data_IF_405560288145
#
_entry.id   IF_405560288145
#
_cell.length_a   1.000
_cell.length_b   1.000
_cell.length_c   1.000
_cell.angle_alpha   90.00
_cell.angle_beta   90.00
_cell.angle_gamma   90.00
#
_symmetry.space_group_name_H-M   'P 1'
#
loop_
_entity.id
_entity.type
_entity.pdbx_description
1 polymer ?
#
# COMPACT_ATOMS: atom_id res chain seq x y z
N UNK A 1 15.45 44.87 10.19
CA UNK A 1 15.11 46.33 8.83
C UNK A 1 13.94 45.00 7.99
N UNK A 2 12.67 44.60 8.67
CA UNK A 2 11.87 43.86 7.87
C UNK A 2 11.09 44.55 6.82
N UNK A 3 11.53 43.60 5.39
CA UNK A 3 11.01 44.11 4.33
C UNK A 3 9.65 43.94 4.54
N UNK A 4 8.96 44.59 4.47
CA UNK A 4 7.35 44.16 3.90
C UNK A 4 7.38 43.80 2.10
N UNK A 5 6.98 42.76 2.63
CA UNK A 5 6.73 42.13 0.52
C UNK A 5 5.19 42.99 0.11
N UNK A 6 5.47 44.20 -0.20
CA UNK A 6 4.27 44.61 -0.98
C UNK A 6 4.37 43.99 -2.29
N UNK A 7 3.03 43.83 -2.38
CA UNK A 7 2.60 43.52 -4.13
C UNK A 7 3.02 42.34 -4.62
N UNK A 8 2.33 41.10 -4.64
CA UNK A 8 1.93 39.89 -5.67
C UNK A 8 0.67 40.58 -5.84
N UNK A 9 0.35 40.48 -7.19
CA UNK A 9 -0.82 40.62 -7.79
C UNK A 9 -1.52 39.42 -7.58
N UNK A 10 -2.34 39.22 -6.46
CA UNK A 10 -3.78 38.14 -6.16
C UNK A 10 -4.64 38.78 -6.51
N UNK A 11 -5.63 38.32 -7.90
CA UNK A 11 -6.41 38.83 -8.09
C UNK A 11 -7.68 38.82 -7.08
N UNK A 12 -7.17 39.52 -5.64
CA UNK A 12 -8.30 39.42 -5.14
C UNK A 12 -9.09 40.82 -4.84
N UNK A 13 -10.29 41.27 -4.29
CA UNK A 13 -11.02 42.52 -3.90
C UNK A 13 -10.54 43.09 -2.78
N UNK A 14 -9.16 43.97 -2.57
CA UNK A 14 -9.00 44.42 -1.80
C UNK A 14 -9.59 46.36 -1.83
N UNK A 15 -9.93 47.07 -0.70
CA UNK A 15 -10.48 47.98 -0.17
C UNK A 15 -9.41 48.64 0.89
N UNK A 16 -9.44 49.84 0.79
CA UNK A 16 -8.44 51.03 1.57
C UNK A 16 -9.08 51.79 2.37
N UNK A 17 -9.56 51.98 3.67
CA UNK A 17 -10.73 52.69 4.23
C UNK A 17 -10.23 53.60 5.58
N UNK A 18 -10.43 54.22 6.02
CA UNK A 18 -10.12 55.45 7.08
C UNK A 18 -11.40 54.84 8.28
N UNK A 19 -10.57 55.66 9.57
CA UNK A 19 -11.08 55.32 10.88
C UNK A 19 -13.08 55.52 11.10
N UNK A 20 -13.73 56.15 9.95
CA UNK A 20 -14.51 56.83 9.50
C UNK A 20 -15.66 55.10 8.53
N UNK A 21 -14.58 54.60 8.42
CA UNK A 21 -15.30 53.80 7.14
C UNK A 21 -15.76 54.47 5.98
N UNK A 22 -15.38 55.03 5.25
CA UNK A 22 -15.11 55.83 3.97
C UNK A 22 -13.73 55.13 3.43
N UNK A 23 -14.28 54.56 1.87
CA UNK A 23 -13.07 53.80 0.89
C UNK A 23 -12.45 55.05 0.36
N UNK A 24 -11.16 55.20 0.83
CA UNK A 24 -10.20 55.63 0.07
C UNK A 24 -9.67 55.57 -1.25
N UNK A 25 -9.48 53.97 -1.63
CA UNK A 25 -9.00 53.37 -2.53
C UNK A 25 -9.76 51.75 -3.00
N UNK A 26 -9.62 51.43 -3.76
CA UNK A 26 -9.52 50.14 -4.08
C UNK A 26 -9.46 49.45 -5.61
N UNK A 27 -9.31 48.19 -5.33
CA UNK A 27 -9.20 47.81 -6.40
C UNK A 27 -9.66 46.85 -7.85
N UNK A 28 -8.79 46.89 -9.02
CA UNK A 28 -10.17 46.54 -9.97
C UNK A 28 -11.04 45.66 -9.76
N UNK A 29 -10.64 44.58 -9.12
CA UNK A 29 -11.44 42.86 -8.49
C UNK A 29 -12.69 43.57 -7.79
N UNK A 30 -12.05 44.39 -7.09
CA UNK A 30 -13.30 44.86 -5.97
C UNK A 30 -14.38 45.99 -6.71
N UNK A 31 -14.02 46.69 -7.55
CA UNK A 31 -14.56 47.18 -8.56
C UNK A 31 -15.89 46.51 -9.17
N UNK A 32 -15.32 45.48 -9.64
CA UNK A 32 -16.15 43.86 -10.72
C UNK A 32 -17.07 43.88 -10.29
N UNK A 33 -16.55 43.22 -8.89
CA UNK A 33 -17.67 42.23 -7.79
C UNK A 33 -18.63 43.43 -6.75
N UNK A 34 -18.63 44.17 -6.53
CA UNK A 34 -18.96 45.15 -5.41
C UNK A 34 -19.52 46.60 -6.14
N UNK A 35 -20.25 46.82 -5.41
CA UNK A 35 -21.20 48.20 -5.76
C UNK A 35 -20.15 49.31 -5.50
N UNK A 36 -20.50 50.01 -6.39
CA UNK A 36 -19.31 51.36 -6.14
C UNK A 36 -19.86 52.19 -5.43
N UNK A 37 -19.75 52.30 -3.85
CA UNK A 37 -19.90 52.77 -2.68
C UNK A 37 -19.25 53.50 -2.08
N UNK A 38 -19.47 54.36 -1.08
CA UNK A 38 -18.34 55.67 -0.30
C UNK A 38 -18.07 55.11 0.58
N UNK A 39 -18.97 54.50 1.04
CA UNK A 39 -18.60 53.75 2.60
C UNK A 39 -18.72 52.42 2.32
N UNK A 40 -17.67 51.74 3.06
CA UNK A 40 -17.69 50.31 2.77
C UNK A 40 -18.63 49.69 3.96
N UNK A 41 -19.17 50.11 5.20
CA UNK A 41 -20.19 49.59 5.80
C UNK A 41 -22.00 49.69 4.82
N UNK A 42 -21.66 50.68 3.48
CA UNK A 42 -22.53 50.35 2.63
C UNK A 42 -23.08 49.37 1.94
N UNK A 43 -21.54 48.69 1.66
CA UNK A 43 -21.21 47.33 1.13
C UNK A 43 -21.85 45.90 1.67
N UNK A 44 -21.92 46.68 3.51
CA UNK A 44 -22.32 45.47 4.04
C UNK A 44 -23.57 45.52 4.54
N UNK A 45 -24.36 43.86 4.97
CA UNK A 45 -25.67 43.83 5.06
C UNK A 45 -26.11 44.51 6.44
N UNK A 46 -26.79 44.99 7.05
CA UNK A 46 -27.45 45.91 8.04
C UNK A 46 -27.36 45.09 9.43
N UNK A 47 -27.12 43.69 9.36
CA UNK A 47 -27.08 42.46 10.41
C UNK A 47 -25.75 42.27 10.78
N UNK A 48 -25.11 42.63 9.51
CA UNK A 48 -23.30 42.35 9.44
C UNK A 48 -22.72 43.84 10.08
N UNK A 49 -23.00 45.16 9.71
CA UNK A 49 -22.81 46.29 10.39
C UNK A 49 -22.23 46.66 11.27
N UNK A 50 -22.85 45.75 12.47
CA UNK A 50 -22.93 45.92 13.88
C UNK A 50 -21.24 44.96 14.00
N UNK A 51 -21.56 44.18 13.65
CA UNK A 51 -20.00 43.06 13.67
C UNK A 51 -18.59 44.13 13.31
N UNK A 52 -19.23 44.49 11.96
CA UNK A 52 -17.82 45.40 11.32
C UNK A 52 -17.49 46.59 12.45
N UNK A 53 -18.88 47.42 12.96
CA UNK A 53 -17.99 48.66 13.89
C UNK A 53 -17.77 47.95 15.14
N UNK A 54 -17.87 47.11 15.48
CA UNK A 54 -17.57 46.37 17.08
C UNK A 54 -15.77 46.26 16.94
N UNK A 55 -16.06 45.11 15.55
CA UNK A 55 -14.70 44.47 15.52
C UNK A 55 -13.53 45.19 14.39
N UNK A 56 -13.91 46.09 13.70
CA UNK A 56 -12.99 46.88 12.46
C UNK A 56 -12.78 48.11 12.72
N UNK A 57 -11.65 47.80 14.51
CA UNK A 57 -10.98 49.58 15.21
C UNK A 57 -10.23 49.07 15.39
N UNK A 58 -9.08 49.89 15.34
CA UNK A 58 -7.44 50.06 15.57
C UNK A 58 -6.99 49.34 16.95
N UNK A 59 -7.70 49.21 17.45
CA UNK A 59 -7.57 48.41 18.84
C UNK A 59 -7.65 46.89 18.79
N UNK A 60 -7.71 46.47 17.60
CA UNK A 60 -7.83 44.84 17.35
C UNK A 60 -7.03 44.39 16.00
N UNK A 61 -5.65 43.51 16.85
CA UNK A 61 -4.83 43.64 15.80
C UNK A 61 -4.99 42.02 14.91
N UNK A 62 -5.59 42.08 13.78
CA UNK A 62 -5.91 41.80 12.80
C UNK A 62 -7.02 40.90 12.96
N UNK A 63 -8.21 41.08 12.30
CA UNK A 63 -9.23 40.68 12.82
C UNK A 63 -9.92 39.96 11.19
N UNK A 64 -10.28 38.46 11.44
CA UNK A 64 -11.32 38.00 10.06
C UNK A 64 -12.40 38.03 10.50
N UNK A 65 -13.38 38.30 10.19
CA UNK A 65 -15.01 38.63 9.99
C UNK A 65 -16.10 37.87 8.97
N UNK A 66 -16.88 37.16 9.35
CA UNK A 66 -17.72 36.81 8.32
C UNK A 66 -18.72 37.83 7.97
N UNK A 67 -19.17 38.19 7.33
CA UNK A 67 -20.12 38.97 7.06
C UNK A 67 -20.65 39.01 5.54
N UNK A 68 -22.40 39.27 5.15
CA UNK A 68 -22.55 39.11 3.92
C UNK A 68 -22.62 41.20 3.24
N UNK A 69 -21.66 40.95 2.51
CA UNK A 69 -21.30 41.71 1.23
C UNK A 69 -22.59 41.95 -0.48
N UNK A 70 -23.13 43.54 -0.62
CA UNK A 70 -23.77 43.48 -1.48
C UNK A 70 -23.22 43.45 -2.92
N UNK A 71 -22.89 42.56 -3.86
CA UNK A 71 -22.68 42.56 -4.68
C UNK A 71 -22.99 44.04 -6.00
N UNK A 72 -22.32 44.09 -7.27
CA UNK A 72 -22.72 44.99 -8.42
C UNK A 72 -24.10 44.62 -8.50
N UNK A 73 -24.40 43.41 -8.86
CA UNK A 73 -25.85 43.05 -9.41
C UNK A 73 -26.87 43.02 -8.37
N UNK A 74 -26.68 43.36 -7.02
CA UNK A 74 -27.53 43.70 -5.55
C UNK A 74 -27.49 42.04 -5.01
N UNK A 75 -27.17 41.42 -5.43
CA UNK A 75 -27.61 39.87 -4.59
C UNK A 75 -26.27 40.43 -3.46
N UNK A 76 -26.73 39.61 -1.85
CA UNK A 76 -25.66 39.50 -1.06
C UNK A 76 -24.88 38.01 -1.07
N UNK A 77 -23.88 38.14 -0.99
CA UNK A 77 -22.61 37.14 -0.84
C UNK A 77 -21.79 37.38 0.28
N UNK A 78 -22.00 35.84 1.25
CA UNK A 78 -21.03 35.65 2.04
C UNK A 78 -19.48 35.61 1.67
N UNK A 79 -18.82 36.30 2.65
CA UNK A 79 -17.31 37.05 3.01
C UNK A 79 -16.59 36.56 3.91
N UNK A 80 -15.23 36.57 3.68
CA UNK A 80 -14.12 36.23 5.01
C UNK A 80 -13.43 37.76 4.41
N UNK A 81 -14.18 38.47 5.78
CA UNK A 81 -13.09 39.98 5.52
C UNK A 81 -12.25 39.41 6.39
N UNK A 82 -10.42 40.56 6.09
CA UNK A 82 -9.45 40.34 6.73
C UNK A 82 -9.01 41.86 6.79
N UNK A 83 -8.58 41.84 7.96
CA UNK A 83 -8.56 43.37 8.09
C UNK A 83 -7.07 44.14 9.00
N UNK A 84 -6.08 44.79 7.97
CA UNK A 84 -4.81 45.13 8.69
C UNK A 84 -5.13 46.87 8.87
N UNK A 85 -4.52 47.20 10.08
CA UNK A 85 -3.80 48.41 10.23
C UNK A 85 -2.97 48.85 9.91
N UNK A 86 -2.80 49.90 8.66
CA UNK A 86 -1.20 50.09 8.32
C UNK A 86 -0.68 51.23 9.26
N UNK A 87 -1.54 52.33 9.63
CA UNK A 87 -1.74 53.68 10.61
C UNK A 87 -2.57 53.36 11.36
N UNK A 88 -2.99 54.17 12.82
CA UNK A 88 -4.01 54.68 13.03
C UNK A 88 -4.42 55.44 12.06
N UNK A 89 -4.84 55.55 11.31
CA UNK A 89 -5.47 56.50 9.98
C UNK A 89 -6.07 55.48 8.71
N UNK A 90 -5.31 54.69 8.54
CA UNK A 90 -6.09 53.53 7.79
C UNK A 90 -5.75 52.03 7.62
N UNK A 91 -6.76 51.52 7.22
CA UNK A 91 -6.80 50.25 7.22
C UNK A 91 -6.98 49.85 6.08
N UNK A 92 -6.22 48.34 5.53
CA UNK A 92 -6.27 47.73 4.28
C UNK A 92 -6.98 46.41 4.74
N UNK A 93 -8.52 46.31 4.10
CA UNK A 93 -9.15 45.52 3.90
C UNK A 93 -9.65 44.28 2.64
N UNK A 94 -9.00 42.95 2.72
CA UNK A 94 -9.13 42.01 2.21
C UNK A 94 -10.72 41.13 1.85
N UNK A 95 -11.33 41.26 1.10
CA UNK A 95 -12.41 40.41 1.12
C UNK A 95 -12.48 38.78 -0.03
N UNK A 96 -12.45 37.97 0.78
CA UNK A 96 -12.64 36.49 0.03
C UNK A 96 -13.99 36.09 -0.18
N UNK A 97 -14.26 35.52 -0.98
CA UNK A 97 -15.57 35.08 -1.27
C UNK A 97 -15.82 33.48 -0.42
N UNK A 98 -16.56 33.15 0.09
CA UNK A 98 -16.60 31.34 0.83
C UNK A 98 -17.34 31.01 -0.40
N UNK A 99 -16.31 30.28 -1.38
CA UNK A 99 -16.82 29.75 -2.60
C UNK A 99 -17.34 28.26 -1.94
N UNK A 100 -18.67 28.29 -2.16
CA UNK A 100 -19.30 26.85 -1.66
C UNK A 100 -19.16 26.05 -2.21
N UNK A 101 -18.43 26.09 -3.78
CA UNK A 101 -17.87 25.40 -4.82
C UNK A 101 -16.60 24.66 -3.96
N UNK A 102 -15.61 24.91 -3.47
CA UNK A 102 -14.25 25.16 -3.45
C UNK A 102 -14.15 24.69 -1.95
N UNK A 103 -14.87 24.47 -1.05
CA UNK A 103 -15.39 23.90 0.07
C UNK A 103 -16.15 22.40 -0.09
N UNK A 104 -16.66 22.13 -0.99
CA UNK A 104 -17.27 21.01 -1.44
C UNK A 104 -16.24 19.95 -2.03
N UNK A 105 -15.45 21.12 -3.10
CA UNK A 105 -14.29 19.94 -3.32
C UNK A 105 -13.46 19.33 -2.76
N UNK A 106 -12.86 20.18 -1.85
CA UNK A 106 -12.24 20.13 -0.56
C UNK A 106 -12.54 19.04 0.33
N UNK A 107 -13.74 18.75 1.00
CA UNK A 107 -14.37 17.94 1.11
C UNK A 107 -14.35 16.73 0.81
N UNK A 108 -15.02 16.73 -0.53
CA UNK A 108 -14.71 15.85 -1.23
C UNK A 108 -12.95 14.93 -1.72
N UNK A 109 -12.30 15.75 -1.94
CA UNK A 109 -10.83 15.20 -1.81
C UNK A 109 -10.38 14.75 -0.53
N UNK A 110 -11.14 15.32 0.51
CA UNK A 110 -10.85 14.63 2.15
C UNK A 110 -11.16 13.37 2.47
N UNK A 111 -12.63 13.11 1.68
CA UNK A 111 -13.03 12.17 1.86
C UNK A 111 -12.69 11.00 0.74
N UNK A 112 -12.21 11.11 -0.03
CA UNK A 112 -11.31 10.42 -1.12
C UNK A 112 -9.62 9.83 -0.28
N UNK A 113 -9.04 10.97 -0.10
CA UNK A 113 -7.85 10.79 0.64
C UNK A 113 -8.38 9.67 1.75
N UNK A 114 -8.91 10.00 2.61
CA UNK A 114 -9.65 9.12 4.11
C UNK A 114 -9.73 7.46 3.44
N UNK A 115 -10.43 7.41 2.54
CA UNK A 115 -10.87 5.99 1.83
C UNK A 115 -9.57 5.48 1.06
N UNK A 116 -8.95 6.30 0.40
CA UNK A 116 -7.23 5.24 0.15
C UNK A 116 -6.96 5.09 0.53
N UNK A 117 -6.60 5.98 2.11
CA UNK A 117 -5.64 5.73 3.21
C UNK A 117 -6.37 4.04 4.03
N UNK A 118 -7.50 4.20 3.90
CA UNK A 118 -8.68 2.50 4.53
C UNK A 118 -8.10 1.77 3.80
N UNK A 119 -8.29 1.63 2.29
CA UNK A 119 -8.05 0.96 1.47
C UNK A 119 -6.33 0.39 1.50
N UNK A 120 -6.04 1.11 1.49
CA UNK A 120 -4.44 0.70 1.51
C UNK A 120 -3.86 0.04 2.86
N UNK A 121 -4.58 0.86 4.10
CA UNK A 121 -4.18 -0.35 5.12
C UNK A 121 -4.81 -1.74 4.78
N UNK A 122 -6.13 -1.96 4.51
CA UNK A 122 -6.76 -2.94 3.94
C UNK A 122 -5.88 -4.02 3.18
N UNK A 123 -5.69 -3.45 2.10
CA UNK A 123 -4.53 -3.92 1.04
C UNK A 123 -3.34 -4.70 1.74
N UNK A 124 -2.78 -3.43 2.86
CA UNK A 124 -1.61 -3.91 3.31
C UNK A 124 -1.99 -5.59 4.26
N UNK A 125 -2.90 -5.44 5.30
CA UNK A 125 -3.27 -6.68 5.89
C UNK A 125 -3.14 -7.76 4.83
N UNK A 126 -3.97 -7.53 3.99
CA UNK A 126 -4.71 -8.75 3.48
C UNK A 126 -3.13 -8.82 2.03
N UNK A 127 -2.27 -8.19 2.23
CA UNK A 127 -1.02 -8.38 1.49
C UNK A 127 0.01 -9.49 2.29
N UNK A 128 0.10 -9.14 3.82
CA UNK A 128 0.82 -9.92 4.30
C UNK A 128 0.15 -11.40 5.28
N UNK A 129 -0.57 -11.64 5.17
CA UNK A 129 -1.89 -12.63 5.42
C UNK A 129 -1.38 -13.09 4.42
N UNK A 130 -1.50 -12.72 2.95
CA UNK A 130 -0.78 -13.51 1.53
C UNK A 130 0.22 -14.22 1.34
N UNK A 131 1.41 -13.32 2.13
CA UNK A 131 2.56 -13.55 2.25
C UNK A 131 3.25 -14.66 3.77
N UNK A 132 2.49 -14.82 4.46
CA UNK A 132 2.51 -15.55 5.57
C UNK A 132 1.48 -16.53 5.10
N UNK A 133 0.32 -16.70 4.79
CA UNK A 133 -0.19 -18.10 3.64
C UNK A 133 1.11 -18.75 2.79
N UNK A 134 1.44 -18.00 2.14
CA UNK A 134 2.71 -18.33 0.99
C UNK A 134 3.59 -18.58 1.76
N UNK A 135 4.30 -18.36 3.03
CA UNK A 135 5.15 -18.75 3.71
C UNK A 135 5.04 -20.11 4.50
N UNK A 136 3.58 -20.25 5.12
CA UNK A 136 3.19 -21.65 5.64
C UNK A 136 3.24 -22.69 4.64
N UNK A 137 2.59 -22.12 3.20
CA UNK A 137 2.74 -23.17 2.45
C UNK A 137 4.30 -22.92 1.27
N UNK A 138 4.95 -22.44 1.44
CA UNK A 138 6.73 -22.95 1.74
C UNK A 138 7.06 -23.92 2.71
N UNK A 139 6.74 -23.68 3.83
CA UNK A 139 7.24 -24.56 4.71
C UNK A 139 6.59 -26.05 4.21
N UNK A 140 5.58 -26.34 3.44
CA UNK A 140 4.87 -27.23 3.21
C UNK A 140 5.35 -27.84 1.35
N UNK A 141 6.43 -27.31 0.94
CA UNK A 141 6.93 -27.77 -0.50
C UNK A 141 7.27 -28.83 -0.88
N UNK A 142 7.68 -29.84 0.31
CA UNK A 142 7.84 -31.11 0.57
C UNK A 142 7.97 -31.91 1.79
N UNK A 143 6.89 -32.37 2.04
CA UNK A 143 6.12 -32.93 3.78
C UNK A 143 6.77 -34.19 3.72
N UNK A 144 7.73 -34.57 4.39
CA UNK A 144 8.00 -35.82 4.80
C UNK A 144 6.68 -36.34 5.46
N UNK A 145 6.24 -37.33 5.14
CA UNK A 145 4.49 -38.07 5.24
C UNK A 145 5.49 -39.34 5.60
N UNK A 146 5.78 -39.79 7.27
CA UNK A 146 5.66 -40.79 7.52
C UNK A 146 4.62 -41.85 7.39
N UNK A 147 4.60 -42.85 6.28
CA UNK A 147 4.31 -43.95 6.18
C UNK A 147 4.28 -45.52 7.05
N UNK A 148 5.18 -45.98 8.17
CA UNK A 148 5.62 -46.55 8.79
C UNK A 148 6.49 -46.52 9.55
N UNK A 149 7.47 -46.92 10.42
CA UNK A 149 7.90 -46.58 11.18
C UNK A 149 9.75 -46.81 10.72
N UNK A 150 9.36 -47.53 9.52
CA UNK A 150 10.64 -47.63 8.55
C UNK A 150 10.66 -46.97 7.15
N UNK A 151 9.40 -46.55 6.81
CA UNK A 151 9.20 -45.85 5.53
C UNK A 151 8.77 -44.10 5.59
N UNK A 152 9.45 -43.66 4.95
CA UNK A 152 8.73 -42.42 4.39
C UNK A 152 8.52 -41.94 3.18
N UNK A 153 7.49 -40.78 3.03
CA UNK A 153 7.59 -40.26 1.41
C UNK A 153 7.32 -39.12 1.41
N UNK A 154 7.72 -38.15 0.05
CA UNK A 154 8.43 -37.21 0.25
C UNK A 154 8.34 -36.80 -1.40
N UNK A 155 6.70 -36.30 -1.40
CA UNK A 155 6.26 -35.85 -3.03
C UNK A 155 6.40 -34.61 -3.50
N UNK A 156 7.13 -34.86 -4.69
CA UNK A 156 7.88 -34.00 -5.43
C UNK A 156 7.08 -33.19 -6.84
N UNK A 157 6.60 -32.20 -6.27
CA UNK A 157 5.49 -31.46 -6.99
C UNK A 157 5.99 -30.05 -7.90
N UNK A 158 5.45 -30.02 -9.10
CA UNK A 158 5.83 -28.89 -10.22
C UNK A 158 7.61 -28.37 -10.36
N UNK A 159 7.67 -27.31 -11.11
CA UNK A 159 9.17 -27.25 -11.23
C UNK A 159 10.32 -27.63 -9.98
N UNK A 160 10.94 -28.22 -10.42
CA UNK A 160 12.26 -28.30 -9.68
C UNK A 160 13.81 -28.06 -10.10
N UNK A 161 13.66 -26.80 -9.09
CA UNK A 161 15.06 -26.04 -9.20
C UNK A 161 16.01 -26.57 -8.36
N UNK A 162 17.49 -25.75 -8.61
CA UNK A 162 18.15 -25.74 -7.28
C UNK A 162 17.25 -25.31 -5.53
N UNK A 163 17.16 -24.57 -5.41
CA UNK A 163 16.51 -23.16 -4.39
C UNK A 163 15.76 -24.09 -3.85
N UNK A 164 14.28 -24.97 -4.60
CA UNK A 164 13.39 -25.69 -4.30
C UNK A 164 13.92 -26.89 -3.80
N UNK A 165 14.88 -27.61 -4.17
CA UNK A 165 15.71 -29.10 -3.42
C UNK A 165 16.38 -28.56 -2.40
N UNK A 166 17.15 -27.68 -2.00
CA UNK A 166 17.89 -27.25 -1.27
C UNK A 166 16.79 -26.79 -0.03
N UNK A 167 15.64 -26.15 -0.29
CA UNK A 167 14.49 -26.16 0.72
C UNK A 167 14.20 -27.35 1.24
N UNK A 168 14.03 -28.72 0.11
CA UNK A 168 13.23 -29.83 0.50
C UNK A 168 14.55 -30.59 1.50
N UNK A 169 16.05 -31.01 1.34
CA UNK A 169 17.00 -30.92 1.67
C UNK A 169 17.02 -30.67 3.08
N UNK A 170 16.89 -29.40 3.30
CA UNK A 170 17.10 -28.73 4.53
C UNK A 170 15.95 -29.39 6.16
N UNK A 171 14.89 -29.64 5.66
CA UNK A 171 13.74 -29.85 6.37
C UNK A 171 13.72 -31.66 6.35
N UNK A 172 13.82 -32.11 5.69
CA UNK A 172 14.65 -33.58 5.74
C UNK A 172 14.91 -34.42 6.28
N UNK A 173 16.32 -33.48 5.83
CA UNK A 173 17.28 -34.46 6.83
C UNK A 173 16.98 -34.24 8.65
N UNK A 174 16.29 -33.29 8.94
CA UNK A 174 16.21 -32.64 10.24
C UNK A 174 14.78 -33.97 10.89
N UNK A 175 13.80 -34.24 9.94
CA UNK A 175 12.59 -35.07 10.09
C UNK A 175 13.14 -36.70 9.84
N UNK A 176 13.86 -36.86 9.25
CA UNK A 176 14.42 -38.10 9.14
C UNK A 176 15.28 -38.79 10.40
N UNK A 177 15.95 -37.60 10.31
CA UNK A 177 17.27 -38.25 12.48
C UNK A 177 16.38 -37.85 13.17
N UNK A 178 14.83 -37.42 13.62
CA UNK A 178 13.83 -37.54 14.31
C UNK A 178 13.18 -38.66 14.57
N UNK A 179 12.57 -39.21 12.46
CA UNK A 179 11.80 -40.33 12.73
C UNK A 179 12.14 -41.67 12.43
N UNK A 180 13.72 -41.69 12.42
CA UNK A 180 14.45 -43.07 12.36
C UNK A 180 13.96 -43.99 10.60
N UNK A 181 13.70 -42.98 9.88
CA UNK A 181 13.08 -43.89 8.54
C UNK A 181 14.03 -44.74 7.92
N UNK A 182 14.38 -45.92 7.49
CA UNK A 182 15.78 -46.51 6.86
C UNK A 182 15.17 -46.15 5.54
N UNK A 183 13.63 -46.09 5.31
CA UNK A 183 13.49 -46.14 3.57
C UNK A 183 12.80 -44.54 3.50
N UNK A 184 12.63 -44.06 2.11
CA UNK A 184 12.46 -42.71 1.68
C UNK A 184 12.41 -43.15 0.08
N UNK A 185 11.03 -43.08 -0.06
CA UNK A 185 10.11 -42.58 -1.63
C UNK A 185 9.67 -41.63 -2.00
N UNK A 186 10.24 -40.82 -2.85
CA UNK A 186 10.54 -39.46 -3.68
C UNK A 186 9.18 -39.64 -4.81
N UNK A 187 8.12 -39.29 -4.61
CA UNK A 187 6.99 -39.51 -5.63
C UNK A 187 7.56 -38.35 -6.87
N UNK A 188 7.57 -38.69 -7.72
CA UNK A 188 7.75 -37.45 -8.79
C UNK A 188 6.36 -37.63 -9.25
N UNK A 189 5.29 -38.17 -9.45
CA UNK A 189 4.22 -38.91 -10.19
C UNK A 189 3.60 -37.03 -10.44
N UNK A 190 3.40 -36.49 -9.75
CA UNK A 190 2.88 -34.74 -9.83
C UNK A 190 4.62 -33.72 -9.92
N UNK A 191 5.38 -34.07 -10.63
CA UNK A 191 6.67 -33.47 -11.08
C UNK A 191 6.52 -32.54 -12.35
N UNK A 192 7.16 -31.74 -12.48
CA UNK A 192 7.07 -31.02 -13.47
C UNK A 192 8.49 -31.12 -13.83
N UNK A 193 9.27 -30.02 -14.98
CA UNK A 193 10.51 -29.32 -15.51
C UNK A 193 11.69 -30.03 -14.05
N UNK A 194 12.18 -30.57 -14.41
CA UNK A 194 13.26 -30.74 -13.27
C UNK A 194 14.64 -30.00 -13.72
N UNK A 195 14.99 -28.76 -13.69
CA UNK A 195 16.03 -28.26 -14.37
C UNK A 195 17.69 -28.77 -14.34
N UNK A 196 18.78 -28.98 -14.76
CA UNK A 196 19.91 -28.99 -14.74
C UNK A 196 20.94 -28.59 -13.74
N UNK A 197 20.18 -27.84 -13.08
CA UNK A 197 20.74 -27.20 -11.60
C UNK A 197 20.25 -28.21 -10.27
N UNK A 198 18.59 -28.03 -10.17
CA UNK A 198 18.20 -29.17 -9.77
C UNK A 198 18.07 -30.77 -9.99
N UNK A 199 18.80 -31.26 -10.85
CA UNK A 199 19.15 -32.25 -10.89
C UNK A 199 20.73 -32.97 -9.91
N UNK A 200 21.67 -31.30 -10.06
CA UNK A 200 22.41 -31.56 -8.99
C UNK A 200 22.31 -31.06 -8.00
N UNK A 201 21.75 -30.52 -7.39
CA UNK A 201 21.22 -30.30 -5.93
C UNK A 201 20.61 -31.94 -5.32
N UNK A 202 19.64 -32.45 -6.43
CA UNK A 202 19.26 -34.12 -5.89
C UNK A 202 20.14 -34.79 -5.54
N UNK A 203 21.32 -34.77 -6.79
CA UNK A 203 22.34 -35.27 -6.51
C UNK A 203 23.17 -35.49 -5.06
N UNK A 204 23.29 -33.69 -4.67
CA UNK A 204 23.69 -33.91 -3.10
C UNK A 204 22.84 -34.58 -1.87
N UNK A 205 21.75 -34.38 -2.08
CA UNK A 205 20.71 -34.61 -1.45
C UNK A 205 20.43 -35.91 -1.33
N UNK A 206 20.31 -36.87 -2.18
CA UNK A 206 20.33 -38.24 -2.36
C UNK A 206 21.74 -38.94 -1.71
N UNK A 207 22.74 -38.21 -1.73
CA UNK A 207 23.97 -38.48 -1.02
C UNK A 207 23.97 -38.90 0.31
N UNK A 208 23.63 -37.24 0.26
CA UNK A 208 23.19 -36.70 2.23
C UNK A 208 22.48 -38.11 3.17
N UNK A 209 21.34 -38.00 2.32
CA UNK A 209 20.15 -39.23 2.59
C UNK A 209 21.08 -40.50 2.99
N UNK A 210 21.85 -41.24 1.71
CA UNK A 210 22.48 -42.36 1.99
C UNK A 210 23.62 -41.98 2.78
N UNK A 211 23.94 -41.18 3.44
CA UNK A 211 25.31 -40.80 4.27
C UNK A 211 24.69 -41.24 5.60
N UNK A 212 23.46 -41.00 5.46
CA UNK A 212 22.74 -41.29 6.85
C UNK A 212 21.67 -42.82 6.66
N UNK A 213 22.07 -43.21 6.12
CA UNK A 213 21.99 -44.97 5.61
C UNK A 213 20.33 -45.25 5.20
N UNK A 214 19.90 -44.19 4.51
CA UNK A 214 18.28 -44.27 4.22
C UNK A 214 18.65 -44.98 2.50
N UNK A 215 17.91 -45.90 2.78
CA UNK A 215 17.68 -46.76 1.23
C UNK A 215 16.20 -45.54 0.89
N UNK A 216 16.69 -45.34 -0.81
CA UNK A 216 15.83 -44.49 -1.32
C UNK A 216 15.77 -45.26 -2.97
N UNK A 217 13.98 -44.59 -3.00
CA UNK A 217 13.21 -45.09 -4.11
C UNK A 217 12.36 -44.24 -4.65
N UNK A 218 12.46 -44.05 -5.68
CA UNK A 218 12.10 -42.93 -6.60
C UNK A 218 10.91 -43.61 -7.46
N UNK A 219 9.51 -42.87 -6.90
CA UNK A 219 8.30 -43.18 -7.70
C UNK A 219 7.88 -42.19 -8.67
N UNK A 220 7.13 -43.02 -9.68
CA UNK A 220 6.72 -41.82 -10.55
C UNK A 220 7.30 -41.27 -11.87
N UNK A 221 8.37 -41.77 -12.51
CA UNK A 221 8.89 -40.52 -12.98
C UNK A 221 8.19 -40.83 -14.33
N UNK A 222 7.94 -39.45 -14.59
CA UNK A 222 7.18 -39.13 -16.10
C UNK A 222 8.43 -38.64 -17.25
N UNK A 223 7.73 -38.35 -18.66
CA UNK A 223 9.06 -38.29 -19.31
C UNK A 223 9.90 -37.02 -19.51
N UNK A 224 9.58 -36.07 -18.54
CA UNK A 224 10.05 -34.95 -18.94
C UNK A 224 11.48 -35.18 -17.59
N UNK A 225 11.39 -35.73 -16.53
CA UNK A 225 12.27 -36.51 -15.53
C UNK A 225 13.33 -37.06 -15.85
N UNK A 226 12.42 -37.69 -16.27
CA UNK A 226 13.36 -39.17 -16.95
C UNK A 226 14.37 -38.98 -18.36
N UNK A 227 14.42 -37.23 -19.06
CA UNK A 227 15.40 -37.09 -19.35
C UNK A 227 16.08 -36.27 -18.69
N UNK A 228 15.74 -35.67 -18.49
CA UNK A 228 16.74 -34.95 -17.48
C UNK A 228 17.22 -35.54 -16.66
N UNK A 229 17.06 -36.93 -15.90
CA UNK A 229 17.73 -37.92 -15.23
C UNK A 229 18.45 -38.64 -16.42
N UNK A 230 18.45 -38.84 -17.45
CA UNK A 230 19.46 -39.62 -18.23
C UNK A 230 20.85 -39.37 -18.11
N UNK A 231 20.73 -37.76 -19.02
CA UNK A 231 21.96 -36.37 -19.15
C UNK A 231 22.86 -37.05 -17.63
N UNK A 232 22.29 -37.27 -16.48
CA UNK A 232 23.26 -36.77 -15.47
C UNK A 232 23.70 -38.68 -15.14
N UNK A 233 23.26 -39.44 -15.65
CA UNK A 233 23.08 -41.11 -15.55
C UNK A 233 22.59 -41.52 -14.15
N UNK A 234 21.59 -41.28 -13.62
CA UNK A 234 20.88 -41.59 -11.85
C UNK A 234 20.69 -43.03 -11.94
N UNK A 235 20.63 -43.24 -12.72
CA UNK A 235 21.02 -45.41 -12.96
C UNK A 235 21.86 -45.31 -11.78
N UNK A 236 22.94 -44.88 -11.79
CA UNK A 236 24.36 -45.33 -11.03
C UNK A 236 24.06 -44.70 -9.58
N UNK A 237 23.63 -44.15 -9.22
CA UNK A 237 23.69 -43.16 -7.88
C UNK A 237 22.95 -44.03 -6.34
N UNK A 238 23.00 -45.21 -6.80
CA UNK A 238 22.55 -46.19 -5.68
C UNK A 238 21.12 -46.04 -5.42
N UNK A 239 19.58 -45.98 -6.32
CA UNK A 239 18.85 -45.69 -5.97
C UNK A 239 17.55 -46.60 -6.91
N UNK A 240 16.82 -46.88 -6.32
CA UNK A 240 15.87 -48.11 -6.92
C UNK A 240 14.48 -47.02 -7.38
N UNK A 241 14.25 -47.70 -8.70
CA UNK A 241 13.43 -47.33 -9.15
C UNK A 241 11.78 -47.98 -9.36
N UNK A 242 10.71 -47.22 -9.27
CA UNK A 242 9.21 -47.79 -9.15
C UNK A 242 8.31 -47.25 -9.65
N UNK A 243 7.03 -47.79 -10.63
CA UNK A 243 6.72 -47.09 -11.49
C UNK A 243 5.39 -45.95 -10.68
N UNK A 244 4.97 -46.30 -9.91
CA UNK A 244 4.33 -45.48 -9.13
C UNK A 244 4.08 -45.56 -7.95
N UNK A 245 3.59 -44.75 -7.02
CA UNK A 245 3.37 -44.70 -5.55
C UNK A 245 2.93 -45.73 -4.78
N UNK A 246 1.48 -46.06 -5.51
CA UNK A 246 0.86 -47.24 -5.90
C UNK A 246 1.32 -48.92 -5.14
N UNK A 247 2.50 -48.87 -6.60
CA UNK A 247 3.33 -50.13 -6.62
C UNK A 247 4.18 -49.98 -4.90
N UNK A 248 5.05 -48.79 -5.09
CA UNK A 248 6.20 -48.95 -4.09
C UNK A 248 5.15 -49.43 -3.09
N UNK A 249 4.20 -48.75 -2.44
CA UNK A 249 3.45 -49.20 -0.93
C UNK A 249 2.96 -50.69 -1.14
N UNK A 250 2.70 -51.43 -2.42
CA UNK A 250 2.23 -52.75 -2.40
C UNK A 250 3.67 -53.92 -1.90
N UNK A 251 4.41 -52.95 -2.38
CA UNK A 251 6.11 -53.47 -2.33
C UNK A 251 6.39 -54.07 -1.16
N UNK A 252 6.18 -52.77 -0.28
CA UNK A 252 6.91 -52.79 1.32
C UNK A 252 5.67 -53.15 2.44
N UNK A 253 4.68 -53.38 2.05
CA UNK A 253 3.29 -54.17 2.91
C UNK A 253 3.33 -52.71 3.84
N UNK A 254 3.14 -51.83 3.32
CA UNK A 254 3.01 -50.35 3.84
C UNK A 254 1.41 -50.21 4.15
N UNK A 255 0.53 -51.11 3.49
CA UNK A 255 -1.00 -51.11 3.69
C UNK A 255 -1.58 -52.62 4.54
N UNK A 256 -1.51 -52.23 5.81
CA UNK A 256 -2.08 -52.94 6.98
C UNK A 256 -3.25 -52.39 7.80
#
# INVERSE_FOLDING_TARGET
>A
MQERMTNRNLPLPTFKIDKNFEILERSMEAEEVFRLERSFLALVDVESQEKVREWLRPEHEQVSLEVNMLTSNGELVLVDVYVGWESELHAEVLVIKKDEAFSRVLGQLTKLRARLQDTNIELMHEKERLELLAEENRRLSAPFIPLSEEVGLVPMFGMLDREKIQSIEVKLLQEIYEDSADTIIFDFTASGEVTNDGVRALKSMFKSLAIMGCELLIAGVNQEVARSFKQYEVQKWNISFIHSLERALKSMDVTS
#
